data_IF_995511953604
#
_entry.id   IF_995511953604
#
_cell.length_a   1.000
_cell.length_b   1.000
_cell.length_c   1.000
_cell.angle_alpha   90.00
_cell.angle_beta   90.00
_cell.angle_gamma   90.00
#
_symmetry.space_group_name_H-M   'P 1'
#
loop_
_entity.id
_entity.type
_entity.pdbx_description
1 polymer ?
#
# COMPACT_ATOMS: atom_id res chain seq x y z
N UNK A 1 0.01 -7.57 9.49
CA UNK A 1 1.26 -6.98 11.00
C UNK A 1 -0.08 -6.94 12.06
N UNK A 2 0.99 -6.67 13.15
CA UNK A 2 0.07 -6.25 14.49
C UNK A 2 0.78 -4.72 14.95
N UNK A 3 2.26 -4.66 14.82
CA UNK A 3 2.90 -3.30 14.77
C UNK A 3 3.66 -2.78 13.72
N UNK A 4 3.75 -1.22 13.96
CA UNK A 4 4.10 -0.81 12.43
C UNK A 4 5.78 -0.91 12.74
N UNK A 5 6.35 -1.75 11.04
CA UNK A 5 7.53 -1.82 11.19
C UNK A 5 8.09 -0.71 10.19
N UNK A 6 9.13 -0.13 10.77
CA UNK A 6 10.12 0.89 10.41
C UNK A 6 11.57 0.41 9.69
N UNK A 7 11.52 0.41 8.22
CA UNK A 7 12.79 0.49 7.32
C UNK A 7 12.80 1.39 6.99
N UNK A 8 14.83 1.73 6.64
CA UNK A 8 15.03 2.63 5.61
C UNK A 8 15.97 2.07 4.82
N UNK A 9 15.40 2.49 3.55
CA UNK A 9 16.60 2.10 2.55
C UNK A 9 17.25 3.12 1.02
N UNK A 10 17.73 2.93 0.66
CA UNK A 10 17.87 4.04 -0.64
C UNK A 10 18.20 3.53 -1.93
N UNK A 11 18.47 4.43 -2.75
CA UNK A 11 18.31 4.30 -4.09
C UNK A 11 19.36 5.72 -4.90
N UNK A 12 20.21 5.56 -5.54
CA UNK A 12 21.02 6.66 -6.38
C UNK A 12 20.85 8.11 -5.95
N UNK A 13 19.01 8.38 -6.13
CA UNK A 13 18.74 9.77 -5.88
C UNK A 13 17.69 10.09 -4.29
N UNK A 14 17.45 9.27 -3.36
CA UNK A 14 16.74 9.35 -2.99
C UNK A 14 16.67 8.26 -1.58
N UNK A 15 16.81 8.94 -0.65
CA UNK A 15 16.63 8.25 1.10
C UNK A 15 14.96 7.77 1.06
N UNK A 16 14.40 6.70 1.52
CA UNK A 16 12.99 6.48 1.78
C UNK A 16 13.30 6.03 3.24
N UNK A 17 12.47 6.38 4.27
CA UNK A 17 11.82 5.82 5.10
C UNK A 17 10.42 5.14 5.09
N UNK A 18 10.44 3.84 5.29
CA UNK A 18 8.94 2.94 4.92
C UNK A 18 8.67 2.40 6.27
N UNK A 19 7.52 2.53 6.48
CA UNK A 19 6.75 2.59 7.31
C UNK A 19 5.52 1.52 6.88
N UNK A 20 5.70 0.56 7.48
CA UNK A 20 4.86 -1.18 7.20
C UNK A 20 3.45 -0.72 8.22
N UNK A 21 2.02 -0.48 7.99
CA UNK A 21 0.91 -0.56 8.57
C UNK A 21 0.19 -1.81 8.29
N UNK A 22 -0.24 -2.09 9.04
CA UNK A 22 -1.28 -3.06 9.44
C UNK A 22 -2.45 -2.73 8.44
N UNK A 23 -2.73 -3.46 7.87
CA UNK A 23 -4.31 -3.64 6.47
C UNK A 23 -5.43 -3.68 7.33
N UNK A 24 -5.44 -4.53 8.69
CA UNK A 24 -6.89 -4.99 9.28
C UNK A 24 -7.26 -3.65 9.91
N UNK A 25 -8.72 -3.69 9.47
CA UNK A 25 -9.63 -2.51 10.08
C UNK A 25 -9.70 -2.18 11.95
N UNK A 26 -9.24 -3.19 12.07
CA UNK A 26 -9.08 -2.96 14.02
C UNK A 26 -7.33 -2.08 13.95
N UNK A 27 -6.64 -1.89 13.41
CA UNK A 27 -5.31 -1.06 13.07
C UNK A 27 -5.14 0.17 12.49
N UNK A 28 -6.34 0.49 11.75
CA UNK A 28 -6.72 1.69 11.27
C UNK A 28 -6.05 2.97 12.01
N UNK A 29 -5.89 3.30 13.03
CA UNK A 29 -5.53 4.19 14.15
C UNK A 29 -4.14 4.45 14.07
N UNK A 30 -3.07 3.36 13.97
CA UNK A 30 -1.82 3.44 13.97
C UNK A 30 -1.27 3.65 12.25
N UNK A 31 -2.36 3.39 11.38
CA UNK A 31 -1.89 4.42 10.04
C UNK A 31 -2.24 5.19 9.72
N UNK A 32 -3.47 5.81 10.41
CA UNK A 32 -3.71 7.09 10.80
C UNK A 32 -2.35 8.29 11.52
N UNK A 33 -2.03 8.08 12.09
CA UNK A 33 -0.76 8.83 12.88
C UNK A 33 0.65 8.55 11.87
N UNK A 34 0.46 7.34 11.31
CA UNK A 34 1.81 7.13 10.60
C UNK A 34 1.53 7.90 8.83
N UNK A 35 0.57 8.02 8.59
CA UNK A 35 0.51 8.51 7.03
C UNK A 35 -0.06 9.67 7.27
N UNK A 36 -0.53 10.67 7.82
CA UNK A 36 0.11 11.80 8.17
C UNK A 36 1.15 12.62 7.77
N UNK A 37 2.42 11.57 8.10
CA UNK A 37 3.79 12.22 7.62
C UNK A 37 4.20 11.39 6.02
N UNK A 38 3.19 10.90 5.71
CA UNK A 38 3.17 10.63 4.39
C UNK A 38 3.47 10.70 2.99
N UNK A 39 4.86 11.31 2.40
CA UNK A 39 5.06 11.93 0.84
C UNK A 39 4.71 10.82 0.22
N UNK A 40 4.31 10.22 0.26
CA UNK A 40 3.33 9.07 -0.66
C UNK A 40 3.17 7.26 0.09
N UNK A 41 2.26 6.65 -0.87
CA UNK A 41 1.84 5.65 -0.49
C UNK A 41 2.25 4.18 -1.38
N UNK A 42 2.40 3.25 -1.26
CA UNK A 42 2.59 1.74 -1.89
C UNK A 42 1.55 1.51 -1.70
N UNK A 43 0.30 1.23 -2.96
CA UNK A 43 -1.06 0.48 -2.28
C UNK A 43 -0.48 -1.13 -3.14
N UNK A 44 -0.79 -2.23 -2.12
CA UNK A 44 -0.18 -3.60 -2.68
C UNK A 44 -1.82 -4.46 -3.07
N UNK A 45 -1.62 -4.53 -4.17
CA UNK A 45 -3.19 -5.42 -4.82
C UNK A 45 -2.27 -7.04 -5.07
N UNK A 46 -3.29 -7.79 -4.71
CA UNK A 46 -2.71 -9.37 -5.29
C UNK A 46 -3.85 -9.40 -6.74
N UNK A 47 -2.65 -9.97 -7.39
CA UNK A 47 -3.00 -10.15 -9.06
C UNK A 47 -4.68 -11.00 -8.49
N UNK A 48 -4.56 -12.24 -8.53
CA UNK A 48 -5.36 -13.26 -7.80
C UNK A 48 -6.31 -13.02 -7.55
N UNK A 49 -6.41 -12.12 -6.32
CA UNK A 49 -7.58 -11.90 -5.73
C UNK A 49 -8.24 -10.43 -5.97
N UNK A 50 -7.54 -9.50 -7.07
CA UNK A 50 -8.24 -8.21 -7.20
C UNK A 50 -8.40 -7.23 -6.11
N UNK A 51 -8.98 -6.02 -6.88
CA UNK A 51 -9.46 -4.90 -5.41
C UNK A 51 -10.36 -5.80 -4.31
N UNK A 52 -9.97 -5.50 -3.33
CA UNK A 52 -11.01 -5.83 -2.04
C UNK A 52 -11.51 -4.52 -1.89
N UNK A 53 -12.45 -5.36 -0.65
CA UNK A 53 -13.40 -3.75 0.48
C UNK A 53 -11.81 -2.39 0.94
N UNK A 54 -10.94 -3.50 1.42
CA UNK A 54 -10.09 -3.26 2.09
C UNK A 54 -9.25 -2.20 1.29
N UNK A 55 -8.79 -2.17 0.40
CA UNK A 55 -8.04 -1.52 -0.79
C UNK A 55 -8.89 -0.32 -1.36
N UNK A 56 -10.31 -0.36 -0.99
CA UNK A 56 -11.24 0.63 -1.32
C UNK A 56 -11.05 1.72 0.03
N UNK A 57 -11.10 1.23 1.24
CA UNK A 57 -10.79 1.59 2.70
C UNK A 57 -9.98 2.46 3.03
N UNK A 58 -8.02 2.02 2.14
CA UNK A 58 -7.03 2.38 2.52
C UNK A 58 -6.92 3.41 1.32
N UNK A 59 -7.52 3.45 0.41
CA UNK A 59 -7.25 4.66 -0.69
C UNK A 59 -8.38 5.86 0.12
N UNK A 60 -9.53 5.47 0.45
CA UNK A 60 -10.54 6.88 0.92
C UNK A 60 -9.51 7.26 2.41
N UNK A 61 -9.09 6.86 3.33
CA UNK A 61 -7.89 7.16 4.31
C UNK A 61 -6.67 7.75 3.50
N UNK A 62 -6.46 7.21 2.69
CA UNK A 62 -4.83 7.89 2.39
C UNK A 62 -5.24 9.24 1.78
N UNK A 63 -6.57 9.02 1.20
CA UNK A 63 -7.29 10.85 0.68
C UNK A 63 -7.69 11.99 1.89
N UNK A 64 -8.12 11.39 2.78
CA UNK A 64 -8.37 11.34 4.00
C UNK A 64 -7.35 12.22 4.99
N UNK A 65 -6.17 11.83 5.24
CA UNK A 65 -5.44 12.17 5.75
C UNK A 65 -4.16 12.73 5.14
N UNK A 66 -4.46 12.81 3.35
CA UNK A 66 -3.22 13.78 2.91
C UNK A 66 -2.02 13.66 1.97
N UNK A 67 -2.29 11.66 2.19
CA UNK A 67 -1.37 11.55 0.93
C UNK A 67 -1.30 11.79 -0.42
N UNK A 68 0.06 12.67 -1.02
CA UNK A 68 -0.46 13.63 -2.30
C UNK A 68 -0.11 12.52 -3.30
N UNK A 69 0.70 11.25 -3.16
CA UNK A 69 0.40 10.37 -4.44
C UNK A 69 0.53 8.83 -3.80
N UNK A 70 0.05 7.84 -4.78
CA UNK A 70 -0.09 7.09 -4.52
C UNK A 70 0.46 5.87 -5.61
N UNK A 71 1.63 4.92 -5.25
CA UNK A 71 1.73 4.25 -6.44
C UNK A 71 1.13 3.13 -6.08
N UNK A 72 0.90 1.92 -7.59
CA UNK A 72 0.19 0.28 -6.99
C UNK A 72 1.27 -0.46 -7.82
N UNK A 73 1.32 -1.23 -6.41
CA UNK A 73 2.24 -2.73 -6.84
C UNK A 73 1.25 -3.82 -6.83
N UNK A 74 1.17 -4.01 -8.13
CA UNK A 74 0.23 -5.61 -7.93
C UNK A 74 1.48 -6.65 -8.05
N UNK A 75 1.00 -8.00 -6.72
CA UNK A 75 2.03 -8.70 -6.33
C UNK A 75 1.18 -9.99 -7.07
N UNK A 76 2.15 -11.26 -6.50
CA UNK A 76 1.21 -12.43 -6.52
C UNK A 76 0.78 -12.54 -7.90
N UNK A 77 1.67 -11.84 -9.13
CA UNK A 77 1.53 -11.53 -10.84
C UNK A 77 1.96 -13.73 -11.12
N UNK A 78 2.60 -13.87 -10.30
CA UNK A 78 3.11 -15.41 -10.77
C UNK A 78 1.73 -16.76 -10.24
N UNK A 79 0.97 -16.16 -9.71
CA UNK A 79 -0.30 -16.35 -9.60
C UNK A 79 -1.41 -16.79 -10.55
N UNK A 80 -1.39 -15.74 -11.41
CA UNK A 80 -1.99 -15.74 -12.60
C UNK A 80 -1.86 -16.05 -13.79
N UNK A 81 -2.30 -17.35 -14.45
CA UNK A 81 -1.75 -17.87 -15.28
C UNK A 81 -2.12 -16.97 -16.71
N UNK A 82 -3.59 -15.95 -16.93
CA UNK A 82 -3.45 -15.08 -17.90
C UNK A 82 -3.10 -13.94 -17.86
N UNK A 83 -1.97 -13.41 -18.90
CA UNK A 83 -1.88 -12.91 -18.97
C UNK A 83 -2.29 -11.49 -19.34
N UNK A 84 -3.81 -10.93 -19.66
CA UNK A 84 -4.55 -10.55 -20.22
C UNK A 84 -4.94 -9.86 -19.56
N UNK A 85 -5.46 -10.74 -18.00
CA UNK A 85 -5.92 -10.03 -16.88
C UNK A 85 -5.05 -8.98 -16.53
N UNK A 86 -3.72 -9.33 -15.93
CA UNK A 86 -2.74 -8.59 -15.69
C UNK A 86 -2.75 -6.87 -16.27
N UNK A 87 -2.85 -6.75 -17.78
CA UNK A 87 -3.41 -5.92 -18.39
C UNK A 87 -4.93 -5.04 -18.47
N UNK A 88 -5.80 -5.91 -17.31
CA UNK A 88 -6.90 -5.34 -17.45
C UNK A 88 -6.91 -4.61 -15.78
N UNK A 89 -5.76 -4.39 -14.92
CA UNK A 89 -5.79 -4.21 -13.40
C UNK A 89 -4.64 -3.13 -13.55
#
# INVERSE_FOLDING_TARGET
TISTAHVEYETANRHYAHVDCPGHADYVKNMITGAAQMDGAILVVSAADGPMPQTREHILLARQVGVPSIVVFLNKVDQVDDAELLELV
#
